data_IF_133592691062
#
_entry.id   IF_133592691062
#
_cell.length_a   1.000
_cell.length_b   1.000
_cell.length_c   1.000
_cell.angle_alpha   90.00
_cell.angle_beta   90.00
_cell.angle_gamma   90.00
#
_symmetry.space_group_name_H-M   'P 1'
#
loop_
_entity.id
_entity.type
_entity.pdbx_description
1 polymer ?
#
# COMPACT_ATOMS: atom_id res chain seq x y z
N UNK A 1 -10.64 11.14 -2.67
CA UNK A 1 -9.29 11.67 -2.00
C UNK A 1 -8.67 12.50 -2.47
N UNK A 2 -8.45 12.54 -3.96
CA UNK A 2 -7.81 13.95 -4.42
C UNK A 2 -8.50 14.77 -5.45
N UNK A 3 -9.58 14.68 -5.30
CA UNK A 3 -10.60 15.60 -6.45
C UNK A 3 -10.46 14.99 -7.95
N UNK A 4 -9.50 14.19 -8.12
CA UNK A 4 -9.97 13.33 -9.68
C UNK A 4 -10.35 12.16 -9.73
N UNK A 5 -11.54 12.10 -9.47
CA UNK A 5 -12.96 11.20 -9.36
C UNK A 5 -13.45 11.04 -10.82
N UNK A 6 -13.42 12.01 -12.03
CA UNK A 6 -13.61 12.37 -13.02
C UNK A 6 -12.68 12.10 -14.15
N UNK A 7 -11.34 12.01 -13.90
CA UNK A 7 -9.89 11.58 -15.09
C UNK A 7 -10.58 10.02 -15.52
N UNK A 8 -10.35 10.35 -16.86
CA UNK A 8 -9.97 9.76 -17.95
C UNK A 8 -8.73 9.24 -18.25
N UNK A 9 -8.50 7.69 -18.52
CA UNK A 9 -6.86 7.21 -18.22
C UNK A 9 -6.70 7.36 -20.34
N UNK A 10 -5.89 8.07 -20.67
CA UNK A 10 -5.77 8.99 -21.91
C UNK A 10 -4.43 7.94 -22.51
N UNK A 11 -4.24 7.10 -23.78
CA UNK A 11 -3.06 6.72 -24.06
C UNK A 11 -2.64 7.40 -25.19
N UNK A 12 -0.83 6.83 -24.96
CA UNK A 12 0.07 7.53 -26.20
C UNK A 12 0.71 6.36 -26.48
N UNK A 13 1.68 6.56 -27.21
CA UNK A 13 2.65 5.35 -27.94
C UNK A 13 3.55 4.77 -26.78
N UNK A 14 3.91 5.15 -25.67
CA UNK A 14 4.54 4.99 -24.75
C UNK A 14 3.89 4.30 -23.36
N UNK A 15 2.46 4.17 -23.42
CA UNK A 15 1.41 3.20 -22.93
C UNK A 15 0.04 4.28 -22.14
N UNK A 16 -0.34 3.83 -21.16
CA UNK A 16 -1.24 4.37 -20.17
C UNK A 16 -0.68 5.88 -19.71
N UNK A 17 -1.21 6.86 -19.83
CA UNK A 17 -0.55 8.34 -19.60
C UNK A 17 -1.42 8.26 -18.10
N UNK A 18 -0.76 8.44 -17.00
CA UNK A 18 -1.25 8.63 -15.30
C UNK A 18 -1.96 9.61 -15.21
N UNK A 19 -2.90 10.18 -14.44
CA UNK A 19 -3.68 11.20 -14.15
C UNK A 19 -2.92 12.25 -13.08
N UNK A 20 -2.23 12.87 -13.61
CA UNK A 20 -1.08 13.69 -12.95
C UNK A 20 -1.76 15.21 -12.41
N UNK A 21 -1.54 15.23 -10.99
CA UNK A 21 -1.87 16.82 -9.78
C UNK A 21 -0.92 17.13 -9.66
N UNK A 22 -0.02 18.17 -9.97
CA UNK A 22 0.80 19.07 -9.87
C UNK A 22 2.22 17.73 -9.89
N UNK A 23 2.99 17.97 -9.01
CA UNK A 23 3.77 16.51 -9.01
C UNK A 23 3.56 15.29 -8.55
N UNK A 24 2.50 14.93 -8.50
CA UNK A 24 1.85 13.89 -8.52
C UNK A 24 1.51 13.02 -9.56
N UNK A 25 1.78 11.51 -10.00
CA UNK A 25 1.32 10.82 -11.00
C UNK A 25 0.77 9.80 -10.25
N UNK A 26 -0.79 9.72 -10.62
CA UNK A 26 -1.37 8.01 -10.19
C UNK A 26 -2.37 7.18 -11.21
N UNK A 27 -2.35 6.02 -10.88
CA UNK A 27 -3.03 5.21 -11.54
C UNK A 27 -3.95 4.81 -10.56
N UNK A 28 -5.08 4.17 -11.11
CA UNK A 28 -6.06 3.12 -10.19
C UNK A 28 -6.87 2.72 -11.19
N UNK A 29 -7.16 1.26 -10.74
CA UNK A 29 -8.42 0.91 -11.25
C UNK A 29 -10.04 1.88 -11.12
N UNK A 30 -9.82 2.55 -10.57
CA UNK A 30 -11.17 3.21 -10.47
C UNK A 30 -11.28 4.51 -11.83
N UNK A 31 -10.16 4.68 -12.54
CA UNK A 31 -10.02 5.18 -13.71
C UNK A 31 -10.51 4.68 -14.93
N UNK A 32 -10.60 3.68 -14.34
CA UNK A 32 -11.14 1.81 -15.62
C UNK A 32 -12.24 1.80 -15.94
N UNK A 33 -13.27 2.68 -14.67
CA UNK A 33 -14.60 1.70 -14.25
C UNK A 33 -15.46 2.68 -15.24
N UNK A 34 -16.48 2.14 -16.12
CA UNK A 34 -17.06 3.15 -16.53
C UNK A 34 -18.28 3.90 -15.54
N UNK A 35 -18.85 3.19 -14.34
CA UNK A 35 -19.08 3.13 -13.13
C UNK A 35 -18.66 3.59 -11.77
N UNK A 36 -18.18 4.51 -11.14
CA UNK A 36 -17.26 4.25 -9.92
C UNK A 36 -17.84 3.87 -8.86
N UNK A 37 -19.09 3.72 -8.84
CA UNK A 37 -20.16 2.33 -8.02
C UNK A 37 -19.86 1.11 -8.17
N UNK A 38 -19.45 0.84 -9.57
CA UNK A 38 -18.94 -0.61 -9.72
C UNK A 38 -18.26 -1.52 -9.03
N UNK A 39 -19.09 -2.81 -8.12
CA UNK A 39 -17.93 -3.46 -7.40
C UNK A 39 -17.26 -4.26 -8.82
N UNK A 40 -15.65 -4.35 -8.64
CA UNK A 40 -15.03 -4.82 -9.34
C UNK A 40 -14.66 -6.85 -8.92
N UNK A 41 -15.59 -7.51 -9.52
CA UNK A 41 -15.51 -8.86 -9.31
C UNK A 41 -14.39 -9.56 -9.95
N UNK A 42 -13.23 -9.09 -10.29
CA UNK A 42 -12.16 -9.76 -11.16
C UNK A 42 -11.58 -11.31 -10.51
N UNK A 43 -11.72 -12.52 -11.74
CA UNK A 43 -10.76 -13.32 -11.43
C UNK A 43 -8.97 -13.13 -11.05
N UNK A 44 -8.82 -13.87 -10.44
CA UNK A 44 -7.40 -13.83 -9.88
C UNK A 44 -6.10 -12.93 -11.48
N UNK A 45 -6.43 -14.50 -12.69
CA UNK A 45 -5.42 -14.10 -13.63
C UNK A 45 -5.82 -12.80 -14.32
N UNK A 46 -6.79 -12.09 -13.95
CA UNK A 46 -7.33 -10.71 -14.87
C UNK A 46 -6.52 -9.36 -13.31
N UNK A 47 -6.67 -9.45 -12.73
CA UNK A 47 -6.30 -9.42 -11.49
C UNK A 47 -4.44 -9.02 -11.22
N UNK A 48 -4.19 -9.97 -11.64
CA UNK A 48 -2.38 -10.43 -11.66
C UNK A 48 -2.22 -9.48 -12.85
N UNK A 49 -2.49 -9.80 -13.99
CA UNK A 49 -2.27 -8.96 -15.80
C UNK A 49 -2.75 -7.24 -15.25
N UNK A 50 -3.53 -6.87 -15.01
CA UNK A 50 -3.52 -5.51 -14.76
C UNK A 50 -2.50 -5.24 -13.44
N UNK A 51 -2.29 -5.51 -12.91
CA UNK A 51 -0.97 -5.17 -11.71
C UNK A 51 0.31 -5.11 -12.59
N UNK A 52 0.18 -6.13 -13.23
CA UNK A 52 1.64 -6.23 -14.97
C UNK A 52 1.12 -5.40 -15.69
N UNK A 53 0.29 -4.42 -16.01
CA UNK A 53 0.43 -3.30 -16.93
C UNK A 53 0.24 -1.98 -15.59
N UNK A 54 -0.01 -1.94 -15.23
CA UNK A 54 0.17 -0.61 -13.69
C UNK A 54 1.73 -0.68 -13.98
N UNK A 55 2.24 -1.47 -13.65
CA UNK A 55 3.93 -1.09 -13.31
C UNK A 55 4.56 -1.38 -14.77
N UNK A 56 4.00 -1.59 -15.49
CA UNK A 56 4.67 -1.81 -17.16
C UNK A 56 4.72 -1.11 -18.21
N UNK A 57 2.85 -0.77 -18.47
CA UNK A 57 2.48 -0.09 -19.29
C UNK A 57 2.10 1.20 -19.03
N UNK A 58 2.48 1.81 -17.78
CA UNK A 58 1.68 2.84 -17.77
C UNK A 58 3.35 3.89 -17.25
N UNK A 59 3.31 5.02 -18.59
CA UNK A 59 4.21 5.93 -18.93
C UNK A 59 4.35 6.83 -17.77
N UNK A 60 5.33 6.27 -16.74
CA UNK A 60 5.35 6.87 -15.74
C UNK A 60 5.98 8.26 -15.53
N UNK A 61 7.23 7.93 -16.69
CA UNK A 61 8.09 8.97 -16.80
C UNK A 61 9.30 8.90 -15.42
N UNK A 62 9.86 10.01 -15.80
CA UNK A 62 10.69 9.98 -14.09
C UNK A 62 10.45 10.42 -13.04
N UNK A 63 10.40 9.43 -12.44
CA UNK A 63 9.89 9.70 -10.13
C UNK A 63 11.05 9.01 -9.86
N UNK A 64 10.80 10.11 -8.44
CA UNK A 64 11.83 9.56 -7.78
C UNK A 64 11.51 8.42 -6.93
N UNK A 65 9.70 8.65 -6.42
CA UNK A 65 9.25 7.37 -5.68
C UNK A 65 8.51 6.85 -6.34
N UNK A 66 8.29 5.44 -6.33
CA UNK A 66 6.63 4.99 -7.20
C UNK A 66 6.14 4.23 -5.33
N UNK A 67 4.79 5.17 -5.41
CA UNK A 67 4.09 4.46 -4.17
C UNK A 67 3.08 3.26 -4.56
N UNK A 68 3.17 2.15 -4.02
CA UNK A 68 2.22 0.98 -4.82
C UNK A 68 0.77 0.70 -3.28
N UNK A 69 -0.15 0.85 -3.61
CA UNK A 69 -1.31 0.84 -2.34
C UNK A 69 -1.98 -0.50 -2.53
N UNK A 70 -1.03 -1.75 -1.88
CA UNK A 70 -1.54 -2.67 -2.05
C UNK A 70 -3.02 -3.20 -1.31
N UNK A 71 -3.85 -3.76 -1.21
CA UNK A 71 -5.19 -4.62 -0.78
C UNK A 71 -4.22 -5.39 0.23
N UNK A 72 -5.08 -5.23 2.12
CA UNK A 72 -4.77 -5.87 3.13
C UNK A 72 -4.87 -7.37 2.87
N UNK A 73 -3.93 -7.53 2.90
CA UNK A 73 -3.21 -9.63 4.37
C UNK A 73 -2.54 -9.73 2.60
N UNK A 74 -2.05 -11.00 3.13
CA UNK A 74 -0.79 -11.95 2.47
C UNK A 74 -0.96 -12.60 1.21
N UNK A 75 -1.96 -11.75 0.31
CA UNK A 75 -2.50 -12.49 -1.20
C UNK A 75 -1.66 -12.23 -2.33
N UNK A 76 -2.45 -12.79 -3.15
CA UNK A 76 -1.61 -12.52 -4.34
C UNK A 76 -0.80 -11.66 -5.25
N UNK A 77 -1.72 -11.03 -4.65
CA UNK A 77 -1.68 -9.40 -5.55
C UNK A 77 -0.43 -8.85 -5.18
N UNK A 78 -0.41 -9.18 -3.79
CA UNK A 78 1.75 -8.71 -3.08
C UNK A 78 2.69 -9.57 -3.97
N UNK A 79 2.62 -10.67 -4.47
CA UNK A 79 3.54 -11.46 -5.35
C UNK A 79 3.21 -10.85 -6.53
N UNK A 80 2.51 -10.42 -7.20
CA UNK A 80 2.02 -9.71 -8.78
C UNK A 80 2.72 -8.55 -8.75
N UNK A 81 2.52 -8.10 -7.80
CA UNK A 81 3.59 -6.35 -7.58
C UNK A 81 5.10 -6.88 -7.53
N UNK A 82 5.40 -7.60 -6.79
CA UNK A 82 7.09 -8.03 -6.58
C UNK A 82 7.70 -8.73 -7.63
N UNK A 83 6.70 -9.94 -8.49
CA UNK A 83 7.27 -10.28 -9.65
C UNK A 83 7.09 -9.53 -10.83
N UNK A 84 6.31 -8.24 -11.17
CA UNK A 84 6.24 -7.37 -11.96
C UNK A 84 7.43 -6.24 -11.41
N UNK A 85 7.93 -5.88 -10.41
CA UNK A 85 8.91 -5.45 -10.04
C UNK A 85 9.93 -5.72 -9.84
N UNK A 86 10.56 -7.18 -10.09
CA UNK A 86 11.48 -7.38 -9.88
C UNK A 86 12.71 -6.97 -10.71
N UNK A 87 12.37 -6.75 -11.94
CA UNK A 87 13.14 -5.82 -13.19
C UNK A 87 13.56 -4.66 -12.14
N UNK A 88 12.84 -3.95 -11.23
CA UNK A 88 13.36 -2.53 -10.42
C UNK A 88 13.78 -3.10 -9.47
N UNK A 89 14.52 -2.43 -8.52
CA UNK A 89 14.89 -2.62 -7.32
C UNK A 89 14.00 -2.11 -6.56
N UNK A 90 13.24 -2.89 -5.50
CA UNK A 90 12.56 -2.70 -4.93
C UNK A 90 13.29 -2.46 -3.25
N UNK A 91 13.04 -0.89 -2.85
CA UNK A 91 13.42 -0.33 -1.26
C UNK A 91 12.82 -1.33 -0.43
N UNK A 92 11.55 -1.39 -0.59
CA UNK A 92 11.27 -2.33 0.68
C UNK A 92 9.55 -1.41 0.65
N UNK A 93 9.22 -2.14 1.92
CA UNK A 93 8.22 -2.21 2.17
C UNK A 93 7.74 -1.67 3.69
N UNK A 94 6.39 -0.22 3.58
CA UNK A 94 5.91 0.25 5.31
C UNK A 94 5.18 -1.23 5.33
N UNK A 95 4.96 -0.92 6.30
CA UNK A 95 3.77 -1.65 7.28
C UNK A 95 2.75 -0.94 7.89
N UNK A 96 1.62 -1.11 7.99
CA UNK A 96 0.13 -0.27 8.07
C UNK A 96 -0.45 -1.07 8.98
N UNK A 97 -0.63 -0.59 10.05
CA UNK A 97 -1.51 -1.35 11.39
C UNK A 97 -2.50 -0.17 12.19
N UNK A 98 -3.11 -0.64 13.14
CA UNK A 98 -4.14 0.08 14.00
C UNK A 98 -3.92 -0.95 15.77
N UNK A 99 -4.10 -0.33 16.74
CA UNK A 99 -3.77 -0.72 17.84
C UNK A 99 -4.85 -1.80 18.16
N UNK A 100 -5.99 -1.70 17.42
CA UNK A 100 -7.00 -2.99 17.92
C UNK A 100 -6.49 -4.10 17.63
N UNK A 101 -6.26 -5.17 18.85
CA UNK A 101 -6.04 -6.56 19.22
C UNK A 101 -6.23 -7.64 17.88
N UNK A 102 -7.26 -6.92 16.77
CA UNK A 102 -7.56 -8.07 15.53
C UNK A 102 -6.46 -7.86 14.23
N UNK A 103 -5.45 -6.26 14.48
CA UNK A 103 -4.84 -6.09 13.14
C UNK A 103 -3.40 -6.97 13.48
N UNK A 104 -2.54 -7.17 15.05
CA UNK A 104 -1.52 -7.99 15.41
C UNK A 104 -1.53 -9.30 14.47
N UNK A 105 -2.58 -10.12 14.09
CA UNK A 105 -2.31 -11.41 13.16
C UNK A 105 -2.21 -11.29 12.30
N UNK A 106 -3.06 -9.71 11.38
CA UNK A 106 -2.40 -9.55 9.99
C UNK A 106 -0.77 -8.64 9.99
N UNK A 107 -0.35 -8.06 10.34
CA UNK A 107 0.93 -7.63 10.48
C UNK A 107 2.24 -8.66 11.34
N UNK A 108 1.38 -9.87 11.48
CA UNK A 108 2.75 -10.97 11.81
C UNK A 108 2.81 -11.67 10.75
N UNK A 109 1.80 -12.05 9.85
CA UNK A 109 1.51 -12.52 8.70
C UNK A 109 2.02 -11.81 7.61
N UNK A 110 2.63 -10.33 7.40
CA UNK A 110 2.85 -9.33 6.58
C UNK A 110 4.56 -9.23 6.97
N UNK A 111 4.87 -9.35 7.91
CA UNK A 111 6.25 -9.35 8.43
C UNK A 111 6.97 -11.06 7.74
N UNK A 112 6.13 -11.87 8.03
CA UNK A 112 6.69 -13.49 7.73
C UNK A 112 6.54 -13.11 6.34
N UNK A 113 5.83 -12.80 5.22
CA UNK A 113 5.48 -12.68 3.95
C UNK A 113 6.63 -11.69 3.48
N UNK A 114 7.41 -10.08 3.85
CA UNK A 114 8.22 -10.01 3.49
C UNK A 114 9.57 -10.67 3.80
N UNK A 115 9.58 -11.50 5.16
CA UNK A 115 10.93 -11.98 5.02
C UNK A 115 11.12 -13.13 4.14
N UNK A 116 10.02 -13.80 4.09
CA UNK A 116 10.19 -14.61 2.20
C UNK A 116 10.30 -14.96 1.37
N UNK A 117 9.97 -13.19 1.00
CA UNK A 117 9.83 -12.56 -0.49
C UNK A 117 11.29 -11.49 -0.48
N UNK A 118 11.70 -11.56 0.56
CA UNK A 118 13.38 -10.86 0.73
C UNK A 118 12.89 -9.39 0.65
N UNK A 119 11.44 -9.15 1.11
CA UNK A 119 11.52 -7.24 0.70
C UNK A 119 11.69 -6.21 2.32
N UNK A 120 12.94 -5.80 2.34
CA UNK A 120 13.19 -4.89 3.32
C UNK A 120 11.82 -4.32 3.82
N UNK A 121 11.42 -4.56 5.40
CA UNK A 121 10.88 -4.06 6.47
C UNK A 121 11.12 -2.73 6.52
N UNK A 122 10.77 -1.00 5.74
CA UNK A 122 11.46 0.00 6.19
C UNK A 122 10.89 0.74 7.46
N UNK A 123 9.47 0.74 7.95
CA UNK A 123 8.94 0.90 8.97
C UNK A 123 7.90 0.44 9.12
N UNK A 124 7.36 0.32 10.58
CA UNK A 124 5.77 0.12 11.22
C UNK A 124 5.16 1.33 11.08
N UNK A 125 4.31 1.74 10.99
CA UNK A 125 2.97 2.90 11.16
C UNK A 125 1.60 2.39 12.33
N UNK A 126 1.61 2.83 12.87
CA UNK A 126 -0.11 2.67 13.86
C UNK A 126 -0.61 3.92 13.49
N UNK A 127 -1.43 3.45 12.77
CA UNK A 127 -3.00 4.42 12.15
C UNK A 127 -3.89 4.32 13.23
N UNK A 128 -4.69 5.61 13.65
CA UNK A 128 -5.47 5.73 14.25
C UNK A 128 -5.21 5.46 15.68
N UNK A 129 -3.77 5.48 16.16
CA UNK A 129 -3.42 5.88 17.62
C UNK A 129 -3.83 6.49 18.62
N UNK A 130 -4.56 6.40 18.85
CA UNK A 130 -5.04 7.69 19.54
C UNK A 130 -6.54 8.84 18.70
N UNK A 131 -6.73 9.39 19.97
CA UNK A 131 -7.63 10.83 19.30
C UNK A 131 -7.88 12.01 19.76
N UNK A 132 -7.49 13.20 19.01
CA UNK A 132 -7.40 14.39 19.72
C UNK A 132 -8.71 15.20 19.25
N UNK A 133 -9.27 14.85 20.75
CA UNK A 133 -10.62 16.16 20.80
C UNK A 133 -10.35 17.72 20.37
N UNK A 134 -10.85 17.94 19.19
CA UNK A 134 -11.38 19.13 18.59
C UNK A 134 -11.36 20.16 19.07
N UNK A 135 -12.16 20.16 20.46
CA UNK A 135 -12.62 20.95 21.42
C UNK A 135 -12.16 20.92 22.75
N UNK A 136 -10.85 20.21 23.01
CA UNK A 136 -9.87 19.62 24.54
C UNK A 136 -8.63 19.60 23.99
N UNK A 137 -8.20 20.81 24.56
CA UNK A 137 -6.35 21.24 24.49
C UNK A 137 -5.80 19.64 25.07
N UNK A 138 -6.00 18.68 25.36
CA UNK A 138 -5.48 17.81 26.10
C UNK A 138 -5.45 16.49 25.14
N UNK A 139 -4.21 16.40 24.80
CA UNK A 139 -3.60 14.90 23.82
C UNK A 139 -3.96 13.45 25.18
N UNK A 140 -4.35 12.71 24.88
CA UNK A 140 -4.58 11.10 25.28
C UNK A 140 -3.37 11.16 25.69
N UNK A 141 -3.30 10.38 26.87
CA UNK A 141 -1.70 9.91 27.73
C UNK A 141 -1.41 8.94 26.94
N UNK A 142 -0.06 9.04 27.04
CA UNK A 142 1.56 8.28 26.65
C UNK A 142 0.81 7.14 26.44
N UNK A 143 0.01 6.21 27.31
CA UNK A 143 -0.18 4.96 27.03
C UNK A 143 -0.46 4.13 25.80
N UNK A 144 -0.95 5.02 25.31
CA UNK A 144 -1.79 4.53 24.13
C UNK A 144 -0.69 4.39 22.95
N UNK A 145 0.34 5.13 22.61
CA UNK A 145 1.55 4.96 21.87
C UNK A 145 2.29 3.58 22.28
N UNK A 146 2.38 3.28 23.26
CA UNK A 146 2.71 2.17 24.05
C UNK A 146 2.40 0.60 22.97
N UNK A 147 1.68 1.00 22.41
CA UNK A 147 0.93 -0.48 21.87
C UNK A 147 2.16 -1.04 20.47
N UNK A 148 2.49 -0.06 19.26
CA UNK A 148 3.37 -0.60 18.64
C UNK A 148 4.83 -0.58 19.19
N UNK A 149 5.32 0.17 20.76
CA UNK A 149 6.64 -0.31 20.62
C UNK A 149 6.45 -1.61 20.94
N UNK A 150 5.74 -2.08 21.97
CA UNK A 150 5.85 -3.49 22.31
C UNK A 150 5.16 -4.64 21.15
N UNK A 151 5.01 -4.25 20.14
CA UNK A 151 4.64 -4.91 19.44
C UNK A 151 5.94 -5.35 17.89
N UNK A 152 6.34 -3.97 17.88
CA UNK A 152 7.74 -4.00 16.64
C UNK A 152 8.93 -4.52 17.85
N UNK A 153 8.74 -4.28 18.75
CA UNK A 153 10.08 -4.59 20.03
C UNK A 153 10.00 -6.47 19.87
N UNK A 154 8.61 -7.01 20.34
CA UNK A 154 8.61 -8.40 20.31
C UNK A 154 8.55 -9.06 19.25
N UNK A 155 8.38 -8.46 18.02
CA UNK A 155 8.03 -8.96 16.78
C UNK A 155 9.50 -9.15 16.36
N UNK A 156 9.94 -7.85 15.80
CA UNK A 156 11.26 -7.93 15.50
C UNK A 156 12.51 -8.76 16.46
N UNK A 157 12.51 -8.70 17.58
CA UNK A 157 13.43 -9.19 18.24
C UNK A 157 13.31 -11.06 18.68
N UNK A 158 12.16 -11.44 18.37
CA UNK A 158 11.77 -12.97 18.05
C UNK A 158 11.91 -13.35 16.14
N UNK A 159 12.81 -12.38 15.56
CA UNK A 159 13.07 -12.78 14.31
C UNK A 159 14.39 -12.82 14.00
N UNK A 160 15.32 -12.84 15.20
CA UNK A 160 16.84 -12.70 15.50
C UNK A 160 17.47 -14.05 15.79
N UNK A 161 16.94 -15.23 16.03
CA UNK A 161 16.69 -16.27 15.88
C UNK A 161 16.42 -17.52 15.19
#
# INVERSE_FOLDING_TARGET
>A
MLGVSKHEVHQCDAGWVPVCVDRLSLMSIAFLLDDPDDAIVWRGPKKTALIGQFVSDVAWGELDVLLVDTPPGTSDEHLAVLENLKKHRVDGAVLVTTPQAVSTGDVRREITFCKKTGVKILGIVENMSGFVCPHCTEFPDSATYSSIRNITDKLLNNLEH
#
